data_IF_260987787672
#
_entry.id   IF_260987787672
#
_cell.length_a   1.000
_cell.length_b   1.000
_cell.length_c   1.000
_cell.angle_alpha   90.00
_cell.angle_beta   90.00
_cell.angle_gamma   90.00
#
_symmetry.space_group_name_H-M   'P 1'
#
loop_
_entity.id
_entity.type
_entity.pdbx_description
1 polymer ?
#
# COMPACT_ATOMS: atom_id res chain seq x y z
N UNK A 1 57.62 0.92 -15.62
CA UNK A 1 57.05 0.78 -17.34
C UNK A 1 55.73 1.07 -17.56
N UNK A 2 55.29 2.74 -18.10
CA UNK A 2 54.39 3.39 -18.38
C UNK A 2 53.60 2.71 -19.30
N UNK A 3 52.21 2.56 -18.85
CA UNK A 3 51.11 2.71 -19.83
C UNK A 3 49.69 3.85 -19.88
N UNK A 4 50.42 4.71 -20.55
CA UNK A 4 48.81 5.94 -20.58
C UNK A 4 48.18 5.72 -22.08
N UNK A 5 46.81 5.96 -21.62
CA UNK A 5 45.99 5.56 -22.92
C UNK A 5 44.35 5.13 -22.22
N UNK A 6 43.78 5.85 -22.44
CA UNK A 6 42.84 7.14 -23.24
C UNK A 6 41.48 7.70 -22.57
N UNK A 7 40.97 8.82 -22.57
CA UNK A 7 39.72 9.28 -21.70
C UNK A 7 38.88 9.91 -22.96
N UNK A 8 37.62 9.45 -23.09
CA UNK A 8 36.63 10.27 -23.75
C UNK A 8 35.57 10.13 -22.98
N UNK A 9 34.79 10.93 -22.87
CA UNK A 9 33.24 11.12 -22.44
C UNK A 9 32.08 11.34 -23.10
N UNK A 10 31.57 10.00 -23.38
CA UNK A 10 30.32 10.38 -24.03
C UNK A 10 29.08 10.47 -23.04
N UNK A 11 28.52 11.87 -23.09
CA UNK A 11 27.74 12.88 -22.62
C UNK A 11 26.87 12.17 -23.49
N UNK A 12 25.31 11.33 -23.53
CA UNK A 12 24.16 11.00 -23.81
C UNK A 12 23.37 11.93 -22.93
N UNK A 13 23.00 13.09 -23.39
CA UNK A 13 21.84 13.64 -23.31
C UNK A 13 20.72 13.21 -23.74
N UNK A 14 20.15 12.46 -23.03
CA UNK A 14 18.81 11.52 -23.32
C UNK A 14 17.67 13.09 -23.17
N UNK A 15 16.85 13.55 -23.69
CA UNK A 15 15.88 14.19 -23.88
C UNK A 15 14.81 13.59 -22.56
N UNK A 16 14.44 14.73 -21.80
CA UNK A 16 13.53 14.76 -20.61
C UNK A 16 11.92 15.03 -21.56
N UNK A 17 11.52 14.16 -21.71
CA UNK A 17 10.00 14.21 -22.41
C UNK A 17 9.38 14.18 -21.19
N UNK A 18 9.28 15.66 -21.19
CA UNK A 18 7.73 15.99 -19.99
C UNK A 18 6.41 15.28 -20.83
N UNK A 19 6.10 14.26 -20.06
CA UNK A 19 4.89 13.13 -20.25
C UNK A 19 3.89 14.51 -19.66
N UNK A 20 3.30 15.91 -20.81
CA UNK A 20 2.18 16.22 -20.01
C UNK A 20 1.03 15.54 -19.93
N UNK A 21 0.72 14.67 -18.90
CA UNK A 21 -0.58 14.17 -18.83
C UNK A 21 -1.41 14.93 -18.63
N UNK A 22 -1.79 15.18 -20.12
CA UNK A 22 -3.73 15.63 -20.36
C UNK A 22 -4.73 15.19 -19.31
N UNK A 23 -4.93 16.50 -18.30
CA UNK A 23 -5.86 16.44 -17.70
C UNK A 23 -7.01 15.97 -18.41
N UNK A 24 -7.95 14.56 -18.40
CA UNK A 24 -9.25 14.42 -19.03
C UNK A 24 -10.35 14.88 -17.75
N UNK A 25 -11.18 15.82 -18.29
CA UNK A 25 -11.92 16.07 -17.67
C UNK A 25 -13.14 15.31 -18.02
N UNK A 26 -14.30 14.77 -17.61
CA UNK A 26 -15.54 14.39 -18.28
C UNK A 26 -16.34 15.90 -19.24
N UNK A 27 -17.06 15.65 -20.18
CA UNK A 27 -18.15 16.33 -20.50
C UNK A 27 -19.22 16.25 -19.95
N UNK A 28 -19.85 16.96 -20.33
CA UNK A 28 -21.30 17.47 -19.56
C UNK A 28 -22.15 15.86 -19.65
N UNK A 29 -22.45 15.13 -20.86
CA UNK A 29 -22.76 14.29 -21.36
C UNK A 29 -22.19 12.77 -20.57
N UNK A 30 -20.76 12.82 -20.49
CA UNK A 30 -19.96 11.71 -20.07
C UNK A 30 -20.44 11.82 -18.67
N UNK A 31 -20.49 12.76 -17.72
CA UNK A 31 -20.83 12.90 -16.25
C UNK A 31 -22.11 12.51 -16.23
N UNK A 32 -23.24 13.05 -17.34
CA UNK A 32 -25.06 12.66 -16.51
C UNK A 32 -25.08 11.18 -16.87
N UNK A 33 -23.95 10.42 -17.99
CA UNK A 33 -24.39 9.52 -17.78
C UNK A 33 -23.61 8.14 -17.16
N UNK A 34 -22.59 8.99 -16.30
CA UNK A 34 -21.75 8.28 -15.08
C UNK A 34 -22.93 7.99 -13.76
N UNK A 35 -23.68 9.30 -13.60
CA UNK A 35 -24.74 9.45 -12.52
C UNK A 35 -25.93 9.01 -12.76
N UNK A 36 -26.18 8.32 -13.74
CA UNK A 36 -27.04 7.58 -14.12
C UNK A 36 -26.88 5.57 -13.65
N UNK A 37 -25.38 5.34 -13.23
CA UNK A 37 -25.39 4.33 -12.90
C UNK A 37 -25.39 4.17 -11.36
N UNK A 38 -25.74 3.00 -11.16
CA UNK A 38 -25.29 2.44 -9.53
C UNK A 38 -23.61 3.41 -9.14
N UNK A 39 -23.30 4.40 -8.11
CA UNK A 39 -22.35 4.17 -7.66
C UNK A 39 -21.25 3.14 -7.30
N UNK A 40 -21.85 2.26 -6.64
CA UNK A 40 -21.24 1.16 -6.38
C UNK A 40 -20.45 0.16 -7.04
N UNK A 41 -21.25 0.09 -8.30
CA UNK A 41 -20.55 -0.42 -9.01
C UNK A 41 -19.32 0.44 -10.55
N UNK A 42 -19.26 1.39 -9.79
CA UNK A 42 -18.45 2.48 -11.12
C UNK A 42 -17.04 1.94 -10.65
N UNK A 43 -16.30 1.83 -11.80
CA UNK A 43 -14.30 1.77 -11.61
C UNK A 43 -13.87 2.82 -11.00
N UNK A 44 -13.08 2.80 -10.45
CA UNK A 44 -11.98 3.85 -9.28
C UNK A 44 -12.28 4.89 -10.18
N UNK A 45 -11.16 4.58 -11.63
CA UNK A 45 -11.28 5.60 -13.02
C UNK A 45 -11.84 6.99 -12.82
N UNK A 46 -13.33 5.91 -12.63
CA UNK A 46 -14.54 6.92 -13.33
C UNK A 46 -14.82 7.76 -11.85
N UNK A 47 -14.79 6.92 -10.53
CA UNK A 47 -14.86 7.66 -9.40
C UNK A 47 -13.89 9.04 -9.37
N UNK A 48 -12.35 8.51 -9.78
CA UNK A 48 -11.38 9.52 -9.66
C UNK A 48 -12.14 10.51 -10.73
N UNK A 49 -12.14 10.52 -11.72
CA UNK A 49 -13.08 11.71 -13.17
C UNK A 49 -14.09 12.11 -12.50
N UNK A 50 -14.99 11.48 -11.97
CA UNK A 50 -16.02 12.10 -11.18
C UNK A 50 -15.81 13.25 -9.83
N UNK A 51 -15.06 12.80 -9.41
CA UNK A 51 -14.86 13.68 -7.96
C UNK A 51 -13.99 14.82 -8.58
N UNK A 52 -12.94 15.11 -9.08
CA UNK A 52 -11.91 16.20 -9.78
C UNK A 52 -13.58 17.38 -10.90
N UNK A 53 -14.19 16.38 -11.46
CA UNK A 53 -14.85 17.21 -12.51
C UNK A 53 -15.92 18.01 -11.83
N UNK A 54 -16.19 17.24 -10.67
CA UNK A 54 -17.52 17.92 -9.77
C UNK A 54 -17.02 18.52 -8.72
N UNK A 55 -16.46 19.80 -9.04
CA UNK A 55 -16.42 21.22 -7.95
C UNK A 55 -18.05 21.00 -7.18
N UNK A 56 -18.57 21.65 -5.85
CA UNK A 56 -19.36 21.59 -4.94
C UNK A 56 -20.23 22.49 -5.85
N UNK A 57 -19.91 23.35 -6.58
CA UNK A 57 -20.33 24.37 -7.48
C UNK A 57 -20.42 23.95 -8.74
N UNK A 58 -19.93 23.16 -9.67
CA UNK A 58 -19.86 22.66 -10.96
C UNK A 58 -21.20 21.79 -11.36
N UNK A 59 -21.62 21.36 -10.29
CA UNK A 59 -22.75 19.96 -10.16
C UNK A 59 -23.96 20.50 -9.85
N UNK A 60 -24.77 21.28 -9.47
CA UNK A 60 -25.67 21.43 -8.65
C UNK A 60 -26.58 20.98 -8.15
N UNK A 61 -25.31 18.89 -7.71
CA UNK A 61 -25.70 18.19 -6.97
C UNK A 61 -24.72 17.82 -5.90
N UNK A 62 -24.52 18.96 -4.76
CA UNK A 62 -23.64 18.13 -3.72
C UNK A 62 -24.00 16.89 -3.69
N UNK A 63 -25.15 16.36 -3.50
CA UNK A 63 -25.28 15.07 -3.51
C UNK A 63 -24.40 14.15 -4.16
N UNK A 64 -23.64 14.62 -5.31
CA UNK A 64 -22.93 13.71 -6.31
C UNK A 64 -21.87 13.37 -5.86
N UNK A 65 -21.39 14.22 -5.97
CA UNK A 65 -19.74 14.64 -5.10
C UNK A 65 -19.30 13.63 -3.60
N UNK A 66 -20.53 14.30 -2.64
CA UNK A 66 -20.54 13.58 -1.27
C UNK A 66 -21.08 11.87 -1.73
N UNK A 67 -21.64 11.51 -2.75
CA UNK A 67 -21.73 9.77 -2.92
C UNK A 67 -20.48 9.80 -3.55
N UNK A 68 -19.49 10.16 -4.63
CA UNK A 68 -18.51 9.73 -5.14
C UNK A 68 -17.42 9.84 -3.74
N UNK A 69 -17.24 10.97 -2.51
CA UNK A 69 -16.22 10.72 -1.87
C UNK A 69 -16.64 9.77 -0.52
N UNK A 70 -17.80 9.76 -0.32
CA UNK A 70 -18.10 8.07 0.65
C UNK A 70 -18.26 7.11 -0.19
N UNK A 71 -17.99 6.74 -1.49
CA UNK A 71 -17.94 5.69 -2.05
C UNK A 71 -16.25 5.03 -2.24
N UNK A 72 -15.48 6.26 -2.22
CA UNK A 72 -14.10 6.03 -1.69
C UNK A 72 -13.72 5.92 -0.83
N UNK A 73 -14.45 6.43 0.30
CA UNK A 73 -14.06 6.48 1.65
C UNK A 73 -14.18 5.02 2.10
N UNK A 74 -15.48 4.24 1.41
CA UNK A 74 -15.91 3.15 1.78
C UNK A 74 -14.42 1.97 1.29
N UNK A 75 -14.11 2.53 0.04
CA UNK A 75 -13.47 1.87 -0.95
C UNK A 75 -11.71 1.99 -0.31
N UNK A 76 -11.21 2.97 0.40
CA UNK A 76 -9.95 3.19 1.41
C UNK A 76 -10.19 3.81 2.63
N UNK A 77 -11.15 2.51 3.56
CA UNK A 77 -11.10 2.90 4.80
C UNK A 77 -10.04 2.95 5.51
N UNK A 78 -9.85 3.67 6.94
CA UNK A 78 -8.93 3.54 7.75
C UNK A 78 -8.55 2.64 8.52
N UNK A 79 -9.27 1.60 8.10
CA UNK A 79 -8.84 0.09 8.59
C UNK A 79 -7.67 -0.30 8.12
N UNK A 80 -7.05 -1.40 8.68
CA UNK A 80 -5.76 -1.92 8.74
C UNK A 80 -6.41 -3.14 7.87
N UNK A 81 -6.63 -3.57 6.62
CA UNK A 81 -7.07 -4.25 5.47
C UNK A 81 -6.26 -4.79 4.61
N UNK A 82 -5.49 -5.94 5.12
CA UNK A 82 -4.88 -7.02 4.18
C UNK A 82 -5.35 -7.42 2.68
N UNK A 83 -4.66 -7.33 1.72
CA UNK A 83 -5.41 -8.50 0.56
C UNK A 83 -6.19 -7.47 0.09
N UNK A 84 -6.73 -6.27 -0.08
CA UNK A 84 -7.51 -5.67 -0.46
C UNK A 84 -7.19 -4.74 -1.19
N UNK A 85 -6.34 -3.90 -1.22
CA UNK A 85 -5.37 -3.03 -2.20
C UNK A 85 -4.98 -3.04 -3.32
N UNK A 86 -4.61 -4.53 -4.01
CA UNK A 86 -4.72 -4.94 -4.94
C UNK A 86 -4.23 -4.50 -6.29
N UNK A 87 -3.73 -4.40 -7.55
CA UNK A 87 -4.37 -4.73 -8.99
C UNK A 87 -5.09 -2.79 -9.14
N UNK A 88 -4.70 -1.62 -8.43
CA UNK A 88 -5.66 -0.66 -8.82
C UNK A 88 -4.78 -0.13 -10.13
N UNK A 89 -5.53 0.87 -10.68
CA UNK A 89 -4.61 1.82 -11.78
C UNK A 89 -4.14 2.68 -11.35
N UNK A 90 -2.64 3.26 -11.51
CA UNK A 90 -1.94 3.63 -11.14
C UNK A 90 -2.38 4.99 -11.27
N UNK A 91 -2.91 5.55 -12.16
CA UNK A 91 -3.62 7.11 -12.82
C UNK A 91 -4.62 6.87 -11.82
N UNK A 92 -5.47 6.25 -11.58
CA UNK A 92 -6.72 6.55 -11.33
C UNK A 92 -6.29 6.71 -9.57
N UNK A 93 -5.51 5.93 -8.90
CA UNK A 93 -5.18 6.27 -7.09
C UNK A 93 -4.11 7.29 -7.57
N UNK A 94 -2.95 7.86 -8.30
CA UNK A 94 -2.34 9.37 -8.01
C UNK A 94 -3.93 10.56 -8.55
N UNK A 95 -4.75 10.19 -9.15
CA UNK A 95 -5.81 11.09 -9.30
C UNK A 95 -6.41 11.43 -7.87
N UNK A 96 -7.23 10.31 -7.17
CA UNK A 96 -7.52 9.88 -6.00
C UNK A 96 -6.62 10.56 -4.93
N UNK A 97 -5.62 10.09 -4.71
CA UNK A 97 -4.32 11.22 -3.54
C UNK A 97 -4.14 12.34 -3.87
N UNK A 98 -4.48 13.31 -4.62
CA UNK A 98 -4.34 14.48 -5.28
C UNK A 98 -5.71 14.87 -4.41
N UNK A 99 -6.76 14.80 -4.21
CA UNK A 99 -8.10 14.77 -3.91
C UNK A 99 -8.47 15.06 -2.44
N UNK A 100 -7.32 14.82 -1.86
CA UNK A 100 -6.38 14.89 -0.18
C UNK A 100 -8.23 14.51 0.55
N UNK A 101 -8.62 13.58 0.43
CA UNK A 101 -9.86 12.73 1.15
C UNK A 101 -9.73 12.64 2.19
N UNK A 102 -10.08 13.27 3.40
CA UNK A 102 -9.82 13.00 4.87
C UNK A 102 -10.44 11.54 5.18
N UNK A 103 -9.36 10.99 6.08
CA UNK A 103 -9.33 9.71 6.40
C UNK A 103 -9.09 9.06 5.53
N UNK A 104 -8.58 8.96 4.10
CA UNK A 104 -8.26 7.40 3.13
C UNK A 104 -6.77 7.40 2.92
N UNK A 105 -6.04 8.60 3.69
CA UNK A 105 -4.50 8.77 3.39
C UNK A 105 -3.88 7.57 3.70
N UNK A 106 -3.90 7.04 4.44
CA UNK A 106 -3.15 5.35 4.71
C UNK A 106 -3.76 4.31 3.80
N UNK A 107 -5.29 4.06 3.37
CA UNK A 107 -5.51 3.08 2.85
C UNK A 107 -4.75 3.59 1.26
N UNK A 108 -4.91 4.63 0.75
CA UNK A 108 -4.59 5.03 -0.36
C UNK A 108 -2.88 5.29 -0.77
N UNK A 109 -2.41 5.50 0.24
CA UNK A 109 -0.84 5.11 0.40
C UNK A 109 -0.49 3.67 0.54
N UNK A 110 -0.97 2.75 0.83
CA UNK A 110 -0.79 1.90 0.78
C UNK A 110 -0.83 0.82 -0.55
N UNK A 111 -2.45 1.25 -1.00
CA UNK A 111 -2.85 1.19 -2.28
C UNK A 111 -1.49 1.58 -4.03
N UNK A 112 -0.91 2.48 -3.61
CA UNK A 112 0.00 3.03 -4.29
C UNK A 112 1.11 2.22 -3.90
N UNK A 113 1.59 1.66 -2.73
CA UNK A 113 2.70 1.15 -2.40
C UNK A 113 3.08 -0.18 -3.90
N UNK A 114 1.86 -0.38 -3.45
CA UNK A 114 1.41 -2.01 -4.99
C UNK A 114 1.30 -1.48 -6.23
N UNK A 115 2.09 -0.82 -6.66
CA UNK A 115 1.80 0.18 -7.88
C UNK A 115 3.27 0.18 -8.83
N UNK A 116 3.61 0.40 -9.70
CA UNK A 116 4.87 1.00 -10.38
C UNK A 116 5.43 2.68 -9.70
N UNK A 117 4.44 3.57 -9.48
CA UNK A 117 4.33 4.91 -8.62
C UNK A 117 4.49 4.47 -7.11
N UNK A 118 4.88 3.55 -6.50
CA UNK A 118 5.28 3.97 -5.48
C UNK A 118 6.40 4.43 -4.36
N UNK A 119 5.06 5.20 -3.50
CA UNK A 119 6.34 6.34 -2.95
C UNK A 119 7.51 6.09 -2.29
N UNK A 120 8.55 6.05 -2.33
CA UNK A 120 9.99 5.36 -1.97
C UNK A 120 10.31 5.95 0.01
N UNK A 121 9.89 6.91 0.16
CA UNK A 121 9.67 7.63 1.20
C UNK A 121 8.84 6.33 2.30
N UNK A 122 7.36 6.67 1.95
CA UNK A 122 6.71 5.36 2.35
C UNK A 122 6.78 4.14 2.94
N UNK A 123 7.63 3.72 1.89
CA UNK A 123 8.22 2.11 1.44
C UNK A 123 9.38 1.96 2.72
N UNK A 124 10.28 2.83 2.47
CA UNK A 124 11.11 3.19 3.53
C UNK A 124 11.05 3.02 4.82
N UNK A 125 10.07 3.96 5.56
CA UNK A 125 9.49 4.31 6.62
C UNK A 125 8.63 2.97 6.84
N UNK A 126 8.30 2.43 6.03
CA UNK A 126 7.56 0.86 6.33
C UNK A 126 8.50 0.00 6.31
N UNK A 127 9.74 -0.44 5.82
CA UNK A 127 10.86 -1.26 5.73
C UNK A 127 11.76 -1.49 7.04
N UNK A 128 11.97 0.10 7.44
CA UNK A 128 12.83 0.24 8.85
C UNK A 128 11.93 -0.02 9.87
N UNK A 129 10.80 -0.40 10.01
CA UNK A 129 9.88 -0.73 10.84
C UNK A 129 9.52 -2.85 10.70
N UNK A 130 9.61 -2.81 9.81
CA UNK A 130 8.96 -4.18 9.25
C UNK A 130 10.08 -5.11 9.29
N UNK A 131 11.62 -5.03 8.75
CA UNK A 131 12.51 -5.78 8.97
C UNK A 131 13.06 -6.16 10.20
N UNK A 132 13.12 -5.59 11.29
CA UNK A 132 13.33 -6.16 12.44
C UNK A 132 11.96 -7.68 12.43
N UNK A 133 10.95 -7.60 12.39
CA UNK A 133 10.19 -8.30 13.04
C UNK A 133 10.45 -9.20 11.87
N UNK A 134 10.45 -9.12 10.61
CA UNK A 134 10.72 -10.15 9.46
C UNK A 134 12.33 -11.01 10.05
N UNK A 135 13.06 -10.39 10.52
CA UNK A 135 15.18 -11.28 10.16
C UNK A 135 14.71 -11.36 11.94
N UNK A 136 13.88 -10.88 12.52
CA UNK A 136 14.39 -11.74 14.05
C UNK A 136 12.80 -12.59 14.41
N UNK A 137 12.93 -14.13 14.68
CA UNK A 137 11.87 -14.78 15.32
C UNK A 137 11.54 -14.20 16.93
N UNK A 138 10.13 -14.16 16.88
CA UNK A 138 9.95 -13.81 18.35
C UNK A 138 10.28 -15.10 19.09
N UNK A 139 10.73 -14.72 20.48
CA UNK A 139 10.39 -15.26 21.77
C UNK A 139 8.82 -15.51 22.25
N UNK A 140 8.58 -17.05 22.93
CA UNK A 140 6.97 -16.90 23.38
C UNK A 140 7.81 -17.47 24.85
N UNK A 141 6.75 -17.67 25.12
CA UNK A 141 6.95 -18.10 26.84
C UNK A 141 6.82 -19.38 27.37
N UNK A 142 7.08 -20.34 26.51
CA UNK A 142 7.55 -21.76 26.56
C UNK A 142 9.46 -22.11 25.82
N UNK A 143 10.08 -22.02 26.44
CA UNK A 143 11.35 -22.61 25.40
C UNK A 143 11.05 -23.38 24.40
N UNK A 144 10.68 -24.45 24.49
CA UNK A 144 10.42 -25.13 23.68
C UNK A 144 9.40 -24.99 22.45
N UNK A 145 8.27 -24.14 22.62
CA UNK A 145 7.81 -23.45 21.70
C UNK A 145 8.74 -22.49 20.89
N UNK A 146 9.59 -21.14 21.68
CA UNK A 146 10.74 -21.06 21.27
C UNK A 146 11.26 -21.30 19.74
N UNK A 147 11.96 -22.43 20.23
CA UNK A 147 12.69 -23.34 19.58
C UNK A 147 11.85 -24.04 17.97
N UNK A 148 10.70 -24.04 18.58
CA UNK A 148 10.10 -24.29 17.10
C UNK A 148 9.76 -23.28 16.23
N UNK A 149 9.43 -22.15 16.68
CA UNK A 149 9.37 -21.36 15.82
C UNK A 149 10.80 -20.38 15.15
N UNK A 150 11.56 -21.04 16.30
CA UNK A 150 12.97 -20.78 15.11
C UNK A 150 13.23 -21.68 14.77
N UNK A 151 13.20 -22.56 14.11
CA UNK A 151 13.41 -23.94 13.77
C UNK A 151 12.78 -23.80 12.22
N UNK A 152 11.39 -23.34 12.18
CA UNK A 152 10.71 -23.28 10.93
C UNK A 152 10.87 -21.04 10.38
N UNK A 153 11.19 -20.56 11.25
CA UNK A 153 11.40 -19.21 10.76
C UNK A 153 11.74 -19.16 9.47
N UNK A 154 12.75 -19.33 9.00
CA UNK A 154 13.75 -19.50 8.05
C UNK A 154 13.00 -19.64 6.85
N UNK A 155 12.90 -21.12 6.74
CA UNK A 155 12.03 -21.71 5.51
C UNK A 155 10.43 -21.24 5.58
N UNK A 156 9.52 -21.34 6.56
CA UNK A 156 8.28 -20.97 6.35
C UNK A 156 7.57 -19.39 6.56
N UNK A 157 8.46 -18.47 6.97
CA UNK A 157 8.82 -16.76 6.69
C UNK A 157 9.66 -16.05 6.05
N UNK A 158 10.80 -16.63 6.00
CA UNK A 158 11.61 -15.57 5.75
C UNK A 158 11.92 -15.95 4.37
N UNK A 159 12.27 -17.14 3.61
CA UNK A 159 12.82 -17.33 2.43
C UNK A 159 11.33 -16.67 1.62
N UNK A 160 9.65 -17.38 2.18
CA UNK A 160 9.03 -16.65 1.36
C UNK A 160 8.10 -15.45 1.23
N UNK A 161 9.38 -14.59 2.27
CA UNK A 161 8.49 -13.49 2.18
C UNK A 161 10.18 -12.71 1.06
N UNK A 162 11.36 -13.70 1.14
CA UNK A 162 12.43 -12.60 -0.03
C UNK A 162 12.37 -13.24 -1.32
N UNK A 163 11.56 -14.14 -1.36
CA UNK A 163 11.05 -14.48 -2.64
C UNK A 163 10.50 -13.72 -3.74
N UNK A 164 10.15 -13.97 -5.26
CA UNK A 164 10.14 -12.82 -6.34
C UNK A 164 10.75 -11.54 -6.05
N UNK A 165 11.86 -11.47 -6.04
CA UNK A 165 12.34 -10.25 -5.63
C UNK A 165 11.73 -9.48 -4.50
N UNK A 166 11.76 -10.21 -3.03
CA UNK A 166 11.15 -9.86 -2.28
C UNK A 166 9.75 -8.96 -2.14
N UNK A 167 8.98 -9.61 -3.03
CA UNK A 167 7.44 -9.72 -2.93
C UNK A 167 7.03 -9.51 -1.67
N UNK A 168 7.10 -9.91 -0.32
CA UNK A 168 6.66 -10.29 1.14
C UNK A 168 7.56 -8.73 1.87
N UNK A 169 8.59 -8.23 1.44
CA UNK A 169 9.07 -6.49 1.81
C UNK A 169 8.26 -5.65 1.14
N UNK A 170 7.72 -5.92 -0.01
CA UNK A 170 6.92 -4.48 -0.25
C UNK A 170 5.42 -4.64 -0.02
N UNK A 171 5.04 -5.88 0.85
CA UNK A 171 3.34 -6.17 0.88
C UNK A 171 3.70 -6.54 2.59
N UNK A 172 3.97 -5.54 3.39
CA UNK A 172 4.28 -6.17 5.07
C UNK A 172 3.04 -6.53 5.51
N UNK A 173 1.85 -5.94 5.46
CA UNK A 173 0.73 -6.16 6.03
C UNK A 173 0.03 -7.90 5.63
N UNK A 174 0.15 -7.91 4.49
CA UNK A 174 -0.17 -9.48 3.83
C UNK A 174 1.44 -10.82 4.19
N UNK A 175 2.21 -10.12 4.26
CA UNK A 175 3.55 -10.91 5.39
C UNK A 175 3.14 -11.03 6.59
N UNK A 176 2.29 -10.26 7.11
CA UNK A 176 2.33 -10.65 8.52
C UNK A 176 0.45 -11.46 8.49
N UNK A 177 -0.14 -11.37 7.56
CA UNK A 177 -0.81 -12.21 8.21
C UNK A 177 -0.52 -13.90 7.17
N UNK A 178 0.02 -13.68 6.37
CA UNK A 178 0.66 -15.25 6.02
C UNK A 178 1.41 -15.98 7.15
N UNK A 179 2.50 -15.02 7.77
CA UNK A 179 3.07 -15.46 8.95
C UNK A 179 1.52 -16.17 10.35
N UNK A 180 0.88 -15.26 10.28
CA UNK A 180 -0.22 -15.39 11.25
C UNK A 180 -1.41 -17.13 10.61
N UNK A 181 -1.30 -16.97 9.75
CA UNK A 181 -2.01 -18.12 8.63
C UNK A 181 -1.42 -19.51 9.02
N UNK A 182 0.25 -19.93 9.34
CA UNK A 182 0.83 -21.05 9.25
C UNK A 182 0.65 -22.13 10.08
N UNK A 183 0.21 -23.33 10.05
CA UNK A 183 -0.02 -24.07 10.91
C UNK A 183 1.00 -24.28 12.13
N UNK A 184 1.40 -23.40 12.94
CA UNK A 184 2.48 -23.37 14.10
C UNK A 184 2.01 -24.35 14.75
N UNK A 185 0.48 -24.99 14.84
CA UNK A 185 0.70 -26.31 16.26
C UNK A 185 1.02 -27.44 15.67
N UNK A 186 1.23 -27.44 14.16
CA UNK A 186 1.61 -28.98 13.80
C UNK A 186 2.96 -28.36 13.91
N UNK A 187 3.91 -27.76 14.13
CA UNK A 187 4.81 -27.06 14.16
C UNK A 187 6.21 -27.57 15.80
N UNK A 188 4.83 -28.06 16.25
CA UNK A 188 5.47 -28.18 17.76
C UNK A 188 4.91 -26.59 18.65
N UNK A 189 4.33 -25.56 18.67
CA UNK A 189 3.69 -24.27 18.98
C UNK A 189 2.74 -24.65 19.65
N UNK A 190 2.34 -24.64 21.11
CA UNK A 190 1.29 -24.73 21.84
C UNK A 190 0.18 -23.65 21.77
N UNK A 191 -1.24 -23.54 21.68
CA UNK A 191 -2.24 -22.57 21.84
C UNK A 191 -1.75 -21.67 22.14
N UNK A 192 -1.59 -21.57 23.71
CA UNK A 192 -1.70 -20.36 24.19
C UNK A 192 -0.14 -19.58 23.89
N UNK A 193 0.80 -19.98 23.50
CA UNK A 193 1.86 -19.24 22.81
C UNK A 193 1.62 -18.73 21.10
N UNK A 194 1.17 -19.65 20.49
CA UNK A 194 0.44 -19.14 19.53
C UNK A 194 -0.76 -17.78 19.56
N UNK A 195 -1.84 -17.99 20.09
CA UNK A 195 -2.42 -16.91 20.55
C UNK A 195 -1.69 -15.47 20.73
N UNK A 196 -0.70 -15.68 21.91
CA UNK A 196 0.11 -14.49 21.74
C UNK A 196 1.24 -13.83 20.85
N UNK A 197 1.37 -15.06 19.72
CA UNK A 197 1.83 -14.28 18.73
C UNK A 197 1.20 -13.99 17.57
N UNK A 198 0.09 -14.39 17.66
CA UNK A 198 -1.02 -13.50 16.89
C UNK A 198 -1.53 -12.11 17.37
N UNK A 199 -1.29 -12.12 18.88
CA UNK A 199 -2.04 -10.51 19.20
C UNK A 199 -0.75 -9.83 18.96
N UNK A 200 0.28 -10.34 19.10
CA UNK A 200 1.69 -9.47 18.97
C UNK A 200 2.00 -8.89 17.37
N UNK A 201 1.74 -9.71 16.13
CA UNK A 201 1.66 -9.62 14.93
C UNK A 201 0.70 -8.90 14.59
N UNK A 202 -0.67 -8.85 15.03
CA UNK A 202 -1.40 -8.24 14.97
C UNK A 202 -1.20 -6.21 15.52
N UNK A 203 -0.96 -6.39 16.37
CA UNK A 203 0.08 -5.23 17.07
C UNK A 203 0.90 -4.69 16.16
N UNK A 204 1.77 -5.41 15.52
CA UNK A 204 2.75 -4.97 14.59
C UNK A 204 2.07 -4.53 13.26
N UNK A 205 0.73 -5.36 13.01
CA UNK A 205 0.63 -4.65 11.61
C UNK A 205 -0.36 -3.44 11.46
N UNK A 206 -0.84 -2.99 12.98
CA UNK A 206 -1.25 -1.74 13.55
C UNK A 206 -0.39 -0.57 13.77
N UNK A 207 0.91 -1.06 14.31
CA UNK A 207 1.69 -0.13 14.04
C UNK A 207 2.37 0.14 12.63
N UNK A 208 2.58 -0.59 11.86
CA UNK A 208 2.57 -0.12 10.66
C UNK A 208 2.12 0.34 9.61
N UNK A 209 0.21 0.31 9.95
CA UNK A 209 -0.62 1.01 9.84
C UNK A 209 -0.10 2.47 9.83
N UNK A 210 0.25 2.69 11.10
CA UNK A 210 0.21 4.17 12.14
C UNK A 210 1.59 4.86 11.55
N UNK A 211 2.39 4.02 11.27
CA UNK A 211 3.97 4.21 10.80
C UNK A 211 3.73 4.86 9.18
N UNK A 212 2.69 4.20 8.12
CA UNK A 212 2.27 4.47 6.86
C UNK A 212 1.36 5.74 6.97
N UNK A 213 0.53 5.80 8.00
CA UNK A 213 -0.32 7.24 7.85
C UNK A 213 0.61 8.42 8.22
N UNK A 214 1.67 8.47 9.10
CA UNK A 214 2.38 9.50 9.36
C UNK A 214 2.97 10.31 8.38
N UNK A 215 4.20 8.80 7.44
CA UNK A 215 4.65 8.83 6.50
C UNK A 215 4.23 9.46 4.71
N UNK A 216 2.38 9.12 5.03
CA UNK A 216 1.21 9.33 3.98
C UNK A 216 1.05 11.07 4.06
N UNK A 217 0.85 11.50 5.52
CA UNK A 217 0.62 12.77 5.89
C UNK A 217 1.74 13.84 5.25
N UNK A 218 3.13 13.32 5.57
CA UNK A 218 4.30 14.01 5.18
C UNK A 218 4.65 13.95 3.53
N UNK A 219 4.09 13.03 3.13
CA UNK A 219 4.61 12.87 1.25
C UNK A 219 3.94 13.18 0.52
N UNK A 220 1.85 13.56 1.12
CA UNK A 220 1.11 13.93 0.16
C UNK A 220 0.29 15.18 1.04
N UNK A 221 0.81 15.48 2.11
CA UNK A 221 -0.21 16.51 2.76
C UNK A 221 -1.83 16.52 3.54
N UNK A 222 -2.11 15.07 3.37
CA UNK A 222 -3.33 14.76 4.41
C UNK A 222 -3.29 15.27 5.57
N UNK A 223 -4.01 15.87 6.21
CA UNK A 223 -4.84 16.67 7.02
C UNK A 223 -5.61 15.79 7.91
#
# INVERSE_FOLDING_TARGET
>A
MSLAVVASPSTISAPLASTHTEQQMLTSDQLSACLAQPIDQLPLKTLALMARSAGPLALNQSTAHESVVTRIRSLFSDEVRPGIYQDHDTTALRQIISLRISHTGRALAYAQLQTQDANEQILEALLDRFTPILFTFPATRHMACTDAVAHHWDDKVLQPALANNGAGLVAPLETLERIKALPWISFGVCQPCLDGLRIDWTSSQRELWDVMGRAAEQAFGFE
#
